data_IF_858325480194
#
_entry.id   IF_858325480194
#
_cell.length_a   1.000
_cell.length_b   1.000
_cell.length_c   1.000
_cell.angle_alpha   90.00
_cell.angle_beta   90.00
_cell.angle_gamma   90.00
#
_symmetry.space_group_name_H-M   'P 1'
#
loop_
_entity.id
_entity.type
_entity.pdbx_description
1 polymer ?
#
# COMPACT_ATOMS: atom_id res chain seq x y z
N UNK A 1 9.67 -22.49 -16.35
CA UNK A 1 8.53 -23.14 -15.96
C UNK A 1 7.59 -22.74 -16.04
N UNK A 2 6.82 -23.21 -16.52
CA UNK A 2 5.29 -22.21 -16.34
C UNK A 2 4.47 -22.28 -15.06
N UNK A 3 4.24 -21.30 -14.51
CA UNK A 3 4.28 -21.08 -13.12
C UNK A 3 3.08 -20.69 -12.98
N UNK A 4 1.95 -19.94 -13.58
CA UNK A 4 0.73 -19.77 -13.75
C UNK A 4 0.19 -19.50 -15.19
N UNK A 5 -0.88 -20.07 -15.44
CA UNK A 5 -1.85 -20.59 -16.09
C UNK A 5 -3.24 -20.10 -16.45
N UNK A 6 -3.50 -19.26 -16.95
CA UNK A 6 -4.82 -18.24 -16.81
C UNK A 6 -5.59 -18.82 -18.12
N UNK A 7 -6.07 -19.82 -17.90
CA UNK A 7 -7.31 -19.75 -19.61
C UNK A 7 -8.98 -18.78 -19.08
N UNK A 8 -8.25 -18.12 -20.20
CA UNK A 8 -9.55 -17.12 -20.20
C UNK A 8 -10.32 -17.28 -21.92
N UNK A 9 -11.70 -16.71 -21.50
CA UNK A 9 -12.66 -17.36 -22.76
C UNK A 9 -11.88 -16.33 -23.56
N UNK A 10 -10.99 -15.35 -23.85
CA UNK A 10 -10.55 -14.99 -25.23
C UNK A 10 -8.82 -15.10 -25.17
N UNK A 11 -8.38 -15.62 -24.29
CA UNK A 11 -7.04 -15.48 -24.49
C UNK A 11 -6.37 -16.53 -23.36
N UNK A 12 -5.58 -17.55 -23.84
CA UNK A 12 -4.30 -17.71 -22.74
C UNK A 12 -3.09 -17.11 -22.20
N UNK A 13 -3.23 -16.99 -20.59
CA UNK A 13 -2.10 -15.84 -20.26
C UNK A 13 -0.56 -16.89 -19.19
N UNK A 14 0.28 -16.99 -19.58
CA UNK A 14 1.58 -17.65 -19.18
C UNK A 14 2.20 -16.68 -18.31
N UNK A 15 2.57 -17.47 -17.03
CA UNK A 15 3.38 -16.44 -16.50
C UNK A 15 4.52 -17.37 -16.13
N UNK A 16 5.85 -17.35 -16.38
CA UNK A 16 7.06 -18.14 -15.99
C UNK A 16 8.18 -17.65 -15.21
N UNK A 17 8.98 -18.33 -14.35
CA UNK A 17 9.76 -18.48 -13.80
C UNK A 17 10.96 -19.53 -13.94
N UNK A 18 12.31 -18.87 -13.92
CA UNK A 18 13.21 -20.13 -14.58
C UNK A 18 13.90 -20.61 -13.06
N UNK A 19 13.77 -19.77 -11.76
CA UNK A 19 14.38 -19.58 -10.80
C UNK A 19 13.48 -20.28 -9.42
N UNK A 20 12.55 -20.56 -9.30
CA UNK A 20 11.52 -20.13 -8.51
C UNK A 20 11.55 -21.19 -7.58
N UNK A 21 12.14 -22.66 -7.61
CA UNK A 21 12.59 -23.83 -6.63
C UNK A 21 13.34 -22.92 -5.58
N UNK A 22 14.00 -22.43 -6.08
CA UNK A 22 15.50 -22.06 -5.71
C UNK A 22 14.79 -21.00 -4.59
N UNK A 23 13.90 -19.98 -4.99
CA UNK A 23 13.33 -18.81 -4.53
C UNK A 23 12.24 -19.36 -3.45
N UNK A 24 11.78 -20.37 -3.55
CA UNK A 24 10.80 -20.43 -2.24
C UNK A 24 11.18 -21.52 -1.55
N UNK A 25 12.63 -22.04 -1.63
CA UNK A 25 13.31 -22.34 -0.68
C UNK A 25 13.86 -21.60 -0.19
N UNK A 26 14.50 -20.91 -0.32
CA UNK A 26 15.22 -20.02 0.30
C UNK A 26 14.02 -18.95 1.12
N UNK A 27 12.98 -18.50 0.47
CA UNK A 27 11.63 -17.69 1.46
C UNK A 27 11.62 -18.82 2.84
N UNK A 28 10.74 -20.11 2.35
CA UNK A 28 10.69 -21.51 3.07
C UNK A 28 11.78 -20.88 4.42
N UNK A 29 12.46 -21.06 4.17
CA UNK A 29 14.04 -21.48 5.26
C UNK A 29 13.91 -19.72 5.84
N UNK A 30 13.51 -18.75 5.46
CA UNK A 30 13.74 -17.57 6.05
C UNK A 30 12.45 -17.41 6.96
N UNK A 31 11.23 -17.54 6.20
CA UNK A 31 9.77 -17.04 6.64
C UNK A 31 9.15 -18.04 6.76
N UNK A 32 9.38 -19.16 6.86
CA UNK A 32 8.69 -20.39 7.16
C UNK A 32 7.75 -20.66 6.07
N UNK A 33 7.00 -21.85 6.48
CA UNK A 33 6.02 -22.24 5.40
C UNK A 33 4.45 -21.64 5.13
N UNK A 34 4.45 -21.37 6.84
CA UNK A 34 2.81 -20.63 6.56
C UNK A 34 2.71 -19.38 6.40
N UNK A 35 3.54 -18.44 6.14
CA UNK A 35 3.45 -17.65 5.50
C UNK A 35 3.59 -17.49 3.87
N UNK A 36 3.52 -18.11 3.55
CA UNK A 36 4.16 -18.05 2.06
C UNK A 36 2.80 -18.33 0.86
N UNK A 37 1.95 -17.99 1.61
CA UNK A 37 0.39 -18.43 0.35
C UNK A 37 -0.21 -16.74 0.00
N UNK A 38 -1.32 -16.85 -0.61
CA UNK A 38 -1.67 -15.38 -1.57
C UNK A 38 -3.21 -15.66 -1.85
N UNK A 39 -3.56 -14.64 -1.57
CA UNK A 39 -4.85 -14.90 -1.83
C UNK A 39 -5.28 -14.14 -3.00
N UNK A 40 -5.60 -15.33 -4.40
CA UNK A 40 -5.85 -14.38 -5.94
C UNK A 40 -7.10 -14.63 -6.00
N UNK A 41 -7.40 -13.40 -7.02
CA UNK A 41 -8.34 -12.83 -7.48
C UNK A 41 -9.15 -12.60 -8.81
N UNK A 42 -9.27 -12.66 -9.46
CA UNK A 42 -9.75 -12.24 -10.97
C UNK A 42 -10.95 -11.72 -11.08
N UNK A 43 -11.05 -11.44 -12.44
CA UNK A 43 -12.81 -10.56 -13.14
C UNK A 43 -13.12 -11.81 -14.16
N UNK A 44 -14.57 -11.99 -14.33
CA UNK A 44 -15.46 -12.47 -14.73
C UNK A 44 -14.77 -13.02 -16.26
N UNK A 45 -14.90 -14.20 -16.90
CA UNK A 45 -14.74 -14.33 -17.98
C UNK A 45 -13.64 -15.62 -18.29
N UNK A 46 -13.20 -15.94 -17.35
CA UNK A 46 -12.08 -17.32 -16.81
C UNK A 46 -12.43 -18.88 -16.66
N UNK A 47 -11.97 -19.26 -17.24
CA UNK A 47 -12.69 -20.64 -17.51
C UNK A 47 -11.48 -21.78 -16.43
N UNK A 48 -10.08 -21.27 -16.22
CA UNK A 48 -9.18 -21.99 -15.19
C UNK A 48 -8.22 -21.30 -15.18
N UNK A 49 -7.72 -21.70 -13.69
CA UNK A 49 -6.15 -20.70 -12.93
C UNK A 49 -5.64 -22.00 -12.47
N UNK A 50 -4.68 -22.23 -13.21
CA UNK A 50 -3.46 -23.25 -12.82
C UNK A 50 -2.33 -23.21 -12.09
N UNK A 51 -1.49 -23.13 -11.13
CA UNK A 51 -0.22 -22.98 -10.34
C UNK A 51 0.23 -24.19 -10.86
N UNK A 52 1.87 -24.67 -10.79
CA UNK A 52 3.31 -24.72 -10.67
C UNK A 52 3.55 -24.60 -10.09
N UNK A 53 3.48 -25.56 -8.28
CA UNK A 53 4.21 -25.49 -7.24
C UNK A 53 5.04 -26.97 -6.96
N UNK A 54 6.28 -26.61 -7.45
CA UNK A 54 7.05 -27.86 -6.97
C UNK A 54 6.90 -28.84 -7.97
N UNK A 55 6.69 -28.93 -8.95
CA UNK A 55 6.56 -29.93 -10.27
C UNK A 55 5.02 -30.18 -9.82
N UNK A 56 4.24 -29.91 -8.99
CA UNK A 56 3.19 -30.18 -8.98
C UNK A 56 1.70 -29.14 -8.80
N UNK A 57 1.09 -29.57 -10.09
CA UNK A 57 -0.34 -28.11 -11.09
C UNK A 57 -1.52 -28.28 -10.40
N UNK A 58 -1.62 -27.48 -9.17
CA UNK A 58 -2.51 -27.24 -8.64
C UNK A 58 -3.85 -25.66 -9.40
N UNK A 59 -5.26 -26.91 -9.20
CA UNK A 59 -5.81 -25.27 -10.44
C UNK A 59 -6.22 -24.97 -9.04
N UNK A 60 -6.55 -23.31 -9.08
CA UNK A 60 -7.57 -22.66 -7.66
C UNK A 60 -8.55 -21.99 -8.05
N UNK A 61 -9.38 -21.81 -7.40
CA UNK A 61 -10.62 -21.02 -7.36
C UNK A 61 -10.58 -19.23 -7.16
N UNK A 62 -11.50 -18.85 -7.26
CA UNK A 62 -11.29 -17.46 -7.50
C UNK A 62 -11.40 -17.00 -5.49
N UNK A 63 -10.91 -16.03 -5.59
CA UNK A 63 -10.81 -15.95 -3.97
C UNK A 63 -10.18 -16.39 -2.97
N UNK A 64 -9.73 -17.58 -3.06
CA UNK A 64 -9.42 -18.39 -2.64
C UNK A 64 -7.70 -18.11 -1.95
N UNK A 65 -7.07 -18.64 -0.99
CA UNK A 65 -5.68 -18.62 -0.53
C UNK A 65 -5.51 -20.41 -0.90
N UNK A 66 -3.77 -19.81 -2.13
CA UNK A 66 -3.32 -20.79 -2.55
C UNK A 66 -1.63 -20.03 -1.94
N UNK A 67 -0.66 -21.57 -2.23
CA UNK A 67 0.64 -21.03 -2.34
C UNK A 67 0.99 -20.32 -2.98
N UNK A 68 1.98 -18.97 -2.88
CA UNK A 68 2.53 -17.32 -3.33
C UNK A 68 3.39 -18.18 -4.37
N UNK A 69 3.50 -17.61 -5.52
CA UNK A 69 4.09 -17.22 -7.07
C UNK A 69 4.54 -16.66 -7.13
N UNK A 70 4.51 -15.00 -6.41
CA UNK A 70 4.88 -14.09 -6.87
C UNK A 70 5.65 -13.27 -5.60
N UNK A 71 7.28 -13.18 -5.82
CA UNK A 71 8.13 -13.01 -5.00
C UNK A 71 8.80 -11.20 -5.20
N UNK A 72 9.47 -10.93 -4.42
CA UNK A 72 10.02 -9.29 -4.77
C UNK A 72 11.35 -9.77 -5.79
N UNK A 73 12.11 -9.16 -6.00
CA UNK A 73 13.43 -9.03 -7.07
C UNK A 73 13.26 -10.11 -7.76
N UNK A 74 12.04 -10.31 -8.13
CA UNK A 74 12.26 -11.84 -9.59
C UNK A 74 11.74 -11.20 -11.00
N UNK A 75 12.33 -11.79 -12.28
CA UNK A 75 11.68 -11.57 -13.35
C UNK A 75 10.83 -12.26 -13.53
N UNK A 76 9.79 -11.64 -13.73
CA UNK A 76 8.64 -12.91 -14.34
C UNK A 76 8.27 -12.36 -15.67
N UNK A 77 9.02 -13.10 -16.61
CA UNK A 77 8.10 -13.21 -18.43
C UNK A 77 6.84 -13.27 -18.45
N UNK A 78 6.16 -12.84 -19.04
CA UNK A 78 4.25 -12.87 -19.58
C UNK A 78 4.26 -13.06 -20.77
N UNK A 79 3.09 -14.05 -21.16
CA UNK A 79 2.77 -14.46 -22.08
C UNK A 79 1.47 -14.64 -22.23
N UNK A 80 0.65 -13.78 -23.01
CA UNK A 80 -0.74 -13.36 -23.29
C UNK A 80 -1.13 -13.83 -24.88
N UNK A 81 -1.95 -15.06 -24.81
CA UNK A 81 -2.02 -15.45 -26.60
C UNK A 81 -3.80 -15.04 -26.85
N UNK A 82 -4.06 -14.08 -27.45
CA UNK A 82 -5.38 -13.79 -27.74
C UNK A 82 -5.96 -14.48 -28.83
N UNK A 83 -7.18 -14.56 -29.04
CA UNK A 83 -8.17 -15.51 -29.89
C UNK A 83 -8.24 -14.55 -31.39
N UNK A 84 -7.75 -14.71 -32.68
CA UNK A 84 -8.01 -14.39 -33.46
C UNK A 84 -8.99 -12.76 -33.70
N UNK A 85 -9.98 -12.91 -33.18
CA UNK A 85 -11.04 -11.91 -33.07
C UNK A 85 -10.73 -10.38 -32.15
N UNK A 86 -9.18 -10.77 -31.47
CA UNK A 86 -8.82 -9.68 -30.20
C UNK A 86 -8.09 -8.91 -31.41
N UNK A 87 -7.92 -7.55 -31.97
CA UNK A 87 -7.43 -6.89 -32.97
C UNK A 87 -6.47 -6.18 -32.05
N UNK A 88 -6.62 -5.69 -30.85
CA UNK A 88 -5.83 -4.98 -30.57
C UNK A 88 -5.73 -5.29 -29.22
N UNK A 89 -4.61 -5.46 -28.21
CA UNK A 89 -4.26 -5.76 -26.94
C UNK A 89 -3.55 -4.73 -26.26
N UNK A 90 -3.40 -4.25 -24.49
CA UNK A 90 -2.52 -3.49 -24.18
C UNK A 90 -2.20 -4.16 -22.92
N UNK A 91 -1.15 -3.55 -22.28
CA UNK A 91 -1.01 -3.80 -20.47
C UNK A 91 -1.49 -2.74 -20.08
N UNK A 92 -2.49 -2.71 -18.57
CA UNK A 92 -3.37 -1.65 -18.42
C UNK A 92 -3.07 -0.97 -17.16
N UNK A 93 -1.78 -1.07 -16.83
CA UNK A 93 -0.65 -0.07 -15.81
C UNK A 93 -1.31 1.29 -15.87
N UNK A 94 -1.11 1.93 -14.49
CA UNK A 94 -1.69 3.09 -13.94
C UNK A 94 0.00 3.85 -15.01
N UNK A 95 0.88 3.47 -14.41
CA UNK A 95 2.29 3.91 -14.79
C UNK A 95 2.75 3.33 -16.10
N UNK A 96 3.33 4.06 -16.93
CA UNK A 96 3.17 4.19 -18.49
C UNK A 96 4.44 3.46 -18.61
N UNK A 97 5.53 3.64 -17.67
CA UNK A 97 6.89 2.58 -18.03
C UNK A 97 6.86 1.21 -17.84
N UNK A 98 5.85 0.74 -16.91
CA UNK A 98 5.42 -0.93 -16.72
C UNK A 98 4.64 -1.10 -18.32
N UNK A 99 3.64 -0.34 -18.78
CA UNK A 99 3.17 -0.79 -20.06
C UNK A 99 4.13 -0.54 -21.83
N UNK A 100 5.18 0.28 -21.00
CA UNK A 100 6.36 0.08 -22.43
C UNK A 100 6.87 -1.11 -22.40
N UNK A 101 6.94 -1.61 -20.85
CA UNK A 101 7.73 -3.39 -21.56
C UNK A 101 6.92 -4.77 -21.76
N UNK A 102 5.57 -4.10 -22.44
CA UNK A 102 5.11 -4.98 -23.18
C UNK A 102 4.77 -4.70 -24.58
N UNK A 103 4.83 -5.40 -25.47
CA UNK A 103 4.79 -5.44 -26.66
C UNK A 103 3.57 -6.05 -27.07
N UNK A 104 2.36 -5.76 -27.80
CA UNK A 104 1.69 -6.43 -28.58
C UNK A 104 1.89 -6.64 -29.87
N UNK A 105 2.33 -7.88 -30.61
CA UNK A 105 2.60 -8.49 -32.00
C UNK A 105 1.96 -9.57 -32.15
N UNK A 106 1.34 -9.82 -33.52
CA UNK A 106 0.67 -11.37 -33.77
C UNK A 106 -0.12 -11.77 -32.65
N UNK A 107 -1.24 -11.17 -31.99
CA UNK A 107 -2.13 -11.73 -31.25
C UNK A 107 -1.27 -12.06 -30.06
N UNK A 108 0.13 -11.75 -29.70
CA UNK A 108 0.41 -11.95 -28.74
C UNK A 108 0.86 -10.81 -28.21
N UNK A 109 0.41 -10.57 -26.92
CA UNK A 109 0.79 -9.55 -25.64
C UNK A 109 2.30 -10.08 -24.87
N UNK A 110 3.67 -9.58 -25.00
CA UNK A 110 4.25 -10.66 -24.01
C UNK A 110 5.09 -8.88 -23.53
N UNK A 111 5.97 -9.55 -22.54
CA UNK A 111 6.65 -8.41 -21.30
C UNK A 111 7.23 -9.29 -20.01
N UNK A 112 7.66 -8.22 -19.46
CA UNK A 112 8.03 -8.94 -18.13
C UNK A 112 7.52 -8.35 -16.86
N UNK A 113 7.14 -9.08 -15.62
CA UNK A 113 7.29 -7.64 -14.51
C UNK A 113 8.49 -8.48 -13.71
N UNK A 114 8.49 -7.35 -12.86
CA UNK A 114 9.61 -6.94 -11.75
C UNK A 114 9.17 -6.06 -11.01
N UNK A 115 8.86 -6.95 -9.23
CA UNK A 115 8.50 -5.80 -8.25
C UNK A 115 9.41 -5.02 -7.84
N UNK A 116 10.94 -5.29 -8.03
CA UNK A 116 12.32 -4.67 -6.84
C UNK A 116 12.01 -5.46 -5.62
N UNK A 117 12.04 -4.42 -4.43
CA UNK A 117 12.01 -4.33 -3.59
C UNK A 117 10.22 -3.85 -3.08
N UNK A 118 9.57 -3.83 -4.22
CA UNK A 118 8.17 -3.69 -3.87
C UNK A 118 7.43 -5.15 -3.40
N UNK A 119 6.43 -5.02 -2.01
CA UNK A 119 6.15 -6.32 -1.58
C UNK A 119 4.12 -5.97 -0.98
N UNK A 120 3.37 -6.84 -1.22
CA UNK A 120 2.01 -6.58 -1.08
C UNK A 120 1.07 -7.43 -2.57
N UNK A 121 0.05 -6.40 -2.23
CA UNK A 121 -0.77 -6.77 -3.53
C UNK A 121 -0.73 -5.94 -4.23
N UNK A 122 -0.82 -7.17 -5.65
CA UNK A 122 -0.52 -6.06 -7.10
C UNK A 122 -1.34 -7.48 -8.21
N UNK A 123 -1.72 -6.40 -9.24
CA UNK A 123 -2.61 -6.67 -10.25
C UNK A 123 -2.34 -6.95 -11.70
N UNK A 124 -2.50 -7.27 -12.40
CA UNK A 124 -2.17 -7.42 -13.76
C UNK A 124 -3.34 -7.19 -14.68
N UNK A 125 -3.59 -6.45 -14.93
CA UNK A 125 -4.84 -5.54 -15.73
C UNK A 125 -4.25 -5.46 -17.22
N UNK A 126 -5.30 -6.04 -18.08
CA UNK A 126 -5.36 -5.98 -19.86
C UNK A 126 -6.52 -5.38 -19.95
N UNK A 127 -6.31 -4.47 -21.30
CA UNK A 127 -7.33 -4.11 -21.59
C UNK A 127 -7.20 -4.34 -23.37
N UNK A 128 -8.14 -4.56 -23.82
CA UNK A 128 -8.19 -5.29 -25.18
C UNK A 128 -9.26 -5.35 -25.99
N UNK A 129 -9.30 -5.08 -27.14
CA UNK A 129 -11.06 -4.79 -28.01
C UNK A 129 -11.19 -6.01 -28.97
N UNK A 130 -12.57 -6.20 -28.72
CA UNK A 130 -13.51 -7.51 -29.53
C UNK A 130 -14.14 -6.78 -30.33
N UNK A 131 -13.85 -6.37 -31.86
CA UNK A 131 -15.20 -5.67 -32.45
C UNK A 131 -15.14 -4.18 -32.16
N UNK A 132 -16.11 -3.38 -31.97
CA UNK A 132 -16.18 -2.34 -31.24
C UNK A 132 -16.00 -2.46 -29.57
N UNK A 133 -16.30 -3.50 -28.74
CA UNK A 133 -15.55 -3.15 -27.23
C UNK A 133 -14.83 -3.20 -26.97
N UNK A 134 -14.56 -2.74 -25.90
CA UNK A 134 -13.47 -2.65 -25.44
C UNK A 134 -13.83 -3.26 -24.07
N UNK A 135 -12.80 -4.06 -23.67
CA UNK A 135 -13.02 -5.34 -22.77
C UNK A 135 -11.70 -4.77 -21.74
N UNK A 136 -12.07 -5.11 -20.57
CA UNK A 136 -10.48 -5.19 -19.25
C UNK A 136 -10.82 -6.34 -18.48
N UNK A 137 -9.93 -7.06 -18.22
CA UNK A 137 -9.33 -8.07 -17.49
C UNK A 137 -8.59 -7.28 -16.05
N UNK A 138 -8.55 -8.30 -15.36
CA UNK A 138 -7.83 -7.81 -13.89
C UNK A 138 -7.73 -9.22 -12.91
N UNK A 139 -6.63 -9.68 -12.89
CA UNK A 139 -5.73 -10.90 -12.11
C UNK A 139 -5.42 -10.08 -11.28
N UNK A 140 -5.62 -10.36 -9.62
CA UNK A 140 -4.88 -9.76 -8.15
C UNK A 140 -4.22 -11.39 -7.37
N UNK A 141 -3.23 -10.71 -6.99
CA UNK A 141 -2.68 -11.60 -6.24
C UNK A 141 -1.58 -10.88 -5.05
N UNK A 142 -0.77 -11.32 -4.30
CA UNK A 142 0.35 -10.86 -3.37
C UNK A 142 1.52 -11.40 -3.90
N UNK A 143 2.70 -9.75 -3.87
CA UNK A 143 4.02 -10.46 -3.80
C UNK A 143 4.25 -10.69 -2.56
N UNK A 144 5.30 -11.20 -2.18
CA UNK A 144 6.22 -11.47 -1.03
C UNK A 144 7.75 -11.50 -1.01
N UNK A 145 8.21 -11.08 0.15
CA UNK A 145 9.36 -11.22 0.50
C UNK A 145 9.79 -12.48 0.85
N UNK A 146 11.30 -12.87 0.28
CA UNK A 146 12.38 -13.82 0.48
C UNK A 146 12.81 -13.80 1.61
N UNK A 147 12.73 -12.43 2.28
CA UNK A 147 13.22 -12.35 3.76
C UNK A 147 12.69 -11.99 4.93
N UNK A 148 11.52 -11.45 4.73
CA UNK A 148 10.91 -11.09 5.29
C UNK A 148 9.03 -12.18 5.58
N UNK A 149 8.88 -11.95 6.95
CA UNK A 149 6.79 -12.57 6.56
C UNK A 149 6.06 -11.29 6.96
N UNK A 150 5.64 -10.93 5.76
CA UNK A 150 4.90 -10.19 5.12
C UNK A 150 3.53 -10.19 6.09
N UNK A 151 2.96 -11.22 6.92
CA UNK A 151 1.91 -11.49 6.90
C UNK A 151 1.64 -10.99 8.68
N UNK A 152 3.08 -11.77 9.08
CA UNK A 152 2.99 -11.23 10.73
C UNK A 152 3.67 -10.05 10.56
N UNK A 153 4.66 -9.63 9.88
CA UNK A 153 5.43 -8.44 10.71
C UNK A 153 5.18 -7.16 9.70
N UNK A 154 4.12 -6.68 8.88
CA UNK A 154 3.99 -5.28 8.41
C UNK A 154 3.43 -4.68 9.37
N UNK A 155 2.25 -5.01 9.77
CA UNK A 155 1.39 -4.10 11.32
C UNK A 155 2.71 -3.08 11.86
N UNK A 156 3.86 -3.68 12.44
CA UNK A 156 5.08 -3.57 13.07
C UNK A 156 5.80 -2.54 12.22
N UNK A 157 6.24 -2.99 11.10
CA UNK A 157 6.74 -2.12 9.80
C UNK A 157 6.22 -0.88 9.94
N UNK A 158 5.29 -0.88 9.42
CA UNK A 158 4.26 0.26 9.09
C UNK A 158 4.26 1.47 10.34
N UNK A 159 3.95 0.67 11.54
CA UNK A 159 4.17 1.54 12.71
C UNK A 159 5.47 2.25 12.66
N UNK A 160 6.38 1.41 12.76
CA UNK A 160 7.72 1.87 13.02
C UNK A 160 8.25 3.08 11.61
N UNK A 161 7.83 3.06 10.80
CA UNK A 161 7.76 4.23 9.29
C UNK A 161 7.27 5.10 10.22
N UNK A 162 5.82 5.18 10.27
CA UNK A 162 5.02 6.28 10.64
C UNK A 162 5.54 7.21 11.69
N UNK A 163 6.18 6.44 12.46
CA UNK A 163 6.97 7.06 13.57
C UNK A 163 8.34 7.81 13.23
N UNK A 164 9.07 7.82 12.07
CA UNK A 164 9.73 8.07 11.91
C UNK A 164 9.83 9.05 10.73
N UNK A 165 9.22 8.63 9.88
CA UNK A 165 8.84 9.06 8.26
C UNK A 165 7.14 9.19 7.40
N UNK A 166 6.77 9.86 7.87
CA UNK A 166 4.92 10.01 7.61
C UNK A 166 4.86 10.24 6.58
N UNK A 167 5.92 10.47 5.28
CA UNK A 167 5.53 10.61 4.09
C UNK A 167 5.97 9.56 3.54
N UNK A 168 7.03 8.60 3.54
CA UNK A 168 7.09 7.64 2.66
C UNK A 168 5.91 6.56 2.76
N UNK A 169 5.27 6.11 3.76
CA UNK A 169 4.42 5.43 4.32
C UNK A 169 3.35 5.69 2.57
N UNK A 170 2.98 7.02 2.21
CA UNK A 170 2.09 7.33 1.25
C UNK A 170 2.42 7.11 -0.47
N UNK A 171 4.10 6.77 -0.17
CA UNK A 171 4.73 6.25 -1.80
C UNK A 171 5.08 4.95 -2.14
N UNK A 172 5.29 4.20 -0.86
CA UNK A 172 5.10 2.82 -0.57
C UNK A 172 3.68 2.25 -0.67
N UNK A 173 2.75 2.38 -0.75
CA UNK A 173 0.98 2.32 -0.91
C UNK A 173 0.68 2.62 -2.45
N UNK A 174 1.11 3.43 -2.91
CA UNK A 174 1.08 3.93 -4.24
C UNK A 174 1.14 2.88 -5.09
N UNK A 175 2.21 2.25 -5.41
CA UNK A 175 2.44 0.97 -6.23
C UNK A 175 1.87 -0.36 -5.94
N UNK A 176 2.00 -0.85 -4.55
CA UNK A 176 1.21 -2.12 -4.28
C UNK A 176 -0.14 -1.75 -3.50
N UNK A 177 -1.35 -2.03 -4.34
CA UNK A 177 -2.68 -1.64 -3.50
C UNK A 177 -2.46 -2.53 -2.36
N UNK A 178 -2.73 -2.49 -1.09
CA UNK A 178 -3.25 -2.99 -0.08
C UNK A 178 -4.88 -3.27 0.01
N UNK A 179 -5.18 -4.67 -0.94
CA UNK A 179 -6.96 -4.55 -1.31
C UNK A 179 -8.18 -3.67 0.16
N UNK A 180 -8.11 -3.06 -0.42
CA UNK A 180 -9.58 -2.48 0.46
C UNK A 180 -10.49 -3.64 0.55
N UNK A 181 -11.00 -4.77 0.83
CA UNK A 181 -11.48 -5.47 1.22
C UNK A 181 -11.90 -5.66 2.13
N UNK A 182 -13.70 -5.37 2.80
CA UNK A 182 -14.03 -5.44 4.08
C UNK A 182 -13.67 -6.86 4.36
N UNK A 183 -12.68 -7.66 5.07
CA UNK A 183 -12.99 -9.30 5.95
C UNK A 183 -14.38 -9.08 6.97
N UNK A 184 -15.17 -9.67 7.10
CA UNK A 184 -16.25 -9.66 8.05
C UNK A 184 -15.49 -10.23 9.43
N UNK A 185 -14.10 -10.36 9.37
CA UNK A 185 -13.28 -10.28 10.72
C UNK A 185 -13.47 -9.43 11.65
N UNK A 186 -13.59 -8.15 10.88
CA UNK A 186 -13.10 -7.24 11.85
C UNK A 186 -11.42 -6.67 11.46
N UNK A 187 -10.66 -7.37 11.22
CA UNK A 187 -9.35 -6.74 10.79
C UNK A 187 -9.16 -6.56 9.41
N UNK A 188 -9.58 -5.40 9.09
CA UNK A 188 -9.45 -4.58 7.69
C UNK A 188 -8.86 -3.09 7.30
N UNK A 189 -8.57 -2.62 6.35
CA UNK A 189 -7.76 -1.40 6.06
C UNK A 189 -8.35 -0.14 6.95
N UNK A 190 -9.05 -0.29 7.61
CA UNK A 190 -9.30 0.61 8.36
C UNK A 190 -8.51 0.99 9.53
N UNK A 191 -7.81 0.06 10.00
CA UNK A 191 -6.42 -0.08 10.98
C UNK A 191 -5.33 1.00 10.60
N UNK A 192 -5.01 0.38 8.64
CA UNK A 192 -3.42 1.95 8.52
C UNK A 192 -4.69 2.73 7.91
N UNK A 193 -5.82 3.22 7.74
CA UNK A 193 -6.54 4.63 7.70
C UNK A 193 -6.74 5.03 9.10
N UNK A 194 -7.02 4.74 9.99
CA UNK A 194 -7.19 4.66 11.67
C UNK A 194 -5.08 5.27 11.57
N UNK A 195 -4.37 4.43 11.75
CA UNK A 195 -2.89 4.46 12.44
C UNK A 195 -2.64 5.48 11.65
N UNK A 196 -3.04 5.99 10.43
CA UNK A 196 -2.29 7.05 9.46
C UNK A 196 -2.94 8.25 9.99
N UNK A 197 -4.51 8.15 9.81
CA UNK A 197 -5.12 9.76 10.12
C UNK A 197 -5.41 9.77 11.10
N UNK A 198 -5.48 8.64 12.29
CA UNK A 198 -6.20 8.95 13.97
C UNK A 198 -5.48 10.06 14.86
N UNK A 199 -4.10 9.71 14.65
CA UNK A 199 -3.07 10.68 15.11
C UNK A 199 -3.11 11.70 14.32
N UNK A 200 -3.69 12.42 13.08
CA UNK A 200 -4.22 13.88 12.32
C UNK A 200 -5.57 14.28 13.11
N UNK A 201 -6.13 13.59 12.93
CA UNK A 201 -7.51 13.34 13.10
C UNK A 201 -8.08 14.24 14.39
N UNK A 202 -6.90 13.53 15.97
CA UNK A 202 -7.50 13.51 17.21
C UNK A 202 -6.05 15.07 17.11
N UNK A 203 -5.07 15.61 16.88
CA UNK A 203 -4.44 16.40 16.42
C UNK A 203 -5.58 17.86 16.08
N UNK A 204 -5.99 17.68 14.86
CA UNK A 204 -7.43 18.36 14.33
C UNK A 204 -8.70 18.62 15.27
N UNK A 205 -9.23 17.73 15.94
CA UNK A 205 -10.20 17.85 16.63
C UNK A 205 -9.46 18.54 17.85
N UNK A 206 -8.60 18.69 18.44
CA UNK A 206 -8.25 19.55 19.83
C UNK A 206 -7.64 20.73 19.04
N UNK A 207 -7.27 20.79 17.95
CA UNK A 207 -7.20 22.71 17.45
C UNK A 207 -8.37 22.93 17.47
N UNK A 208 -9.29 22.30 16.74
CA UNK A 208 -10.62 23.02 16.68
C UNK A 208 -11.52 23.29 17.93
N UNK A 209 -11.20 22.14 19.09
CA UNK A 209 -11.95 22.85 20.05
C UNK A 209 -11.48 23.55 20.87
N UNK A 210 -10.09 23.78 20.85
CA UNK A 210 -9.46 24.74 21.29
C UNK A 210 -9.46 26.81 20.70
N UNK A 211 -9.95 26.20 19.58
CA UNK A 211 -10.36 27.55 18.91
C UNK A 211 -11.83 27.92 19.03
N UNK A 212 -12.94 26.90 19.31
CA UNK A 212 -13.99 26.83 19.88
C UNK A 212 -14.23 27.03 21.15
N UNK A 213 -13.22 26.11 22.11
CA UNK A 213 -13.25 26.62 23.51
C UNK A 213 -12.94 27.71 24.18
N UNK A 214 -12.02 28.66 23.27
CA UNK A 214 -11.15 29.84 23.68
C UNK A 214 -11.56 30.94 22.62
N UNK A 215 -12.83 31.55 22.12
CA UNK A 215 -12.83 32.49 20.82
C UNK A 215 -12.36 33.45 20.96
N UNK A 216 -11.75 34.21 22.03
CA UNK A 216 -11.50 35.28 22.74
C UNK A 216 -10.59 35.27 24.05
N UNK A 217 -9.18 35.03 23.72
CA UNK A 217 -7.90 35.74 24.56
C UNK A 217 -7.93 36.98 23.74
N UNK A 218 -8.99 37.86 24.50
CA UNK A 218 -8.34 39.12 24.43
C UNK A 218 -7.14 39.53 25.64
N UNK A 219 -6.56 39.85 25.68
CA UNK A 219 -5.77 40.45 26.81
C UNK A 219 -6.24 41.31 27.72
N UNK A 220 -6.91 41.14 28.70
CA UNK A 220 -7.51 42.51 29.19
C UNK A 220 -6.27 42.86 30.58
N UNK A 221 -5.76 44.32 30.54
CA UNK A 221 -5.47 44.54 31.58
C UNK A 221 -5.73 44.86 32.82
N UNK A 222 -5.31 44.13 33.95
CA UNK A 222 -6.36 44.50 35.27
C UNK A 222 -4.76 45.52 35.90
N UNK A 223 -5.38 46.47 36.02
CA UNK A 223 -4.50 47.41 37.40
C UNK A 223 -4.46 46.91 38.75
N UNK A 224 -3.60 46.21 39.16
CA UNK A 224 -3.57 45.14 40.31
C UNK A 224 -2.25 45.79 41.17
N UNK A 225 -3.01 46.87 41.84
CA UNK A 225 -2.23 47.46 43.50
C UNK A 225 -1.45 46.15 44.68
N UNK A 226 -0.30 46.15 44.54
CA UNK A 226 0.45 45.73 45.33
C UNK A 226 1.49 46.51 45.76
N UNK A 227 1.77 45.77 47.11
CA UNK A 227 2.62 46.42 47.96
C UNK A 227 4.06 46.26 46.92
N UNK A 228 5.15 47.64 46.96
CA UNK A 228 6.46 47.47 46.43
C UNK A 228 7.15 46.21 46.72
N UNK A 229 7.04 45.52 47.60
CA UNK A 229 7.99 44.36 48.29
C UNK A 229 7.56 43.41 47.71
N UNK A 230 6.39 43.59 47.16
CA UNK A 230 5.57 42.19 46.18
C UNK A 230 5.63 42.23 44.58
N UNK A 231 6.36 43.22 44.36
CA UNK A 231 6.36 43.33 42.84
C UNK A 231 7.54 42.73 42.57
N UNK A 232 7.90 42.19 41.23
CA UNK A 232 8.59 40.95 40.75
C UNK A 232 9.71 41.40 39.58
N UNK A 233 8.84 42.71 38.96
CA UNK A 233 9.67 43.89 38.58
C UNK A 233 9.32 45.17 38.61
N UNK A 234 9.62 46.13 38.74
CA UNK A 234 9.73 47.30 38.71
C UNK A 234 9.96 48.27 37.61
N UNK A 235 9.01 48.74 36.77
CA UNK A 235 8.82 49.59 35.99
C UNK A 235 9.72 50.67 36.06
N UNK A 236 10.31 51.98 35.21
CA UNK A 236 11.14 52.51 35.07
C UNK A 236 10.55 53.76 35.62
N UNK A 237 9.58 53.81 35.45
CA UNK A 237 8.37 55.52 35.39
C UNK A 237 7.42 54.93 37.06
N UNK A 238 7.90 54.08 37.60
CA UNK A 238 7.73 53.87 39.15
C UNK A 238 8.52 54.02 40.13
N UNK A 239 9.92 53.87 39.94
CA UNK A 239 11.00 53.60 40.34
C UNK A 239 11.48 54.99 41.22
N UNK A 240 10.87 56.78 41.21
CA UNK A 240 11.35 57.16 41.41
C UNK A 240 10.51 57.82 42.36
N UNK A 241 9.51 56.89 42.50
CA UNK A 241 7.83 57.67 43.54
C UNK A 241 8.30 56.36 44.14
N UNK A 242 8.69 55.32 43.80
CA UNK A 242 8.98 54.07 45.48
C UNK A 242 10.70 54.67 46.10
N UNK A 243 11.06 55.50 45.37
CA UNK A 243 12.77 55.88 45.79
C UNK A 243 12.04 57.23 46.89
N UNK A 244 11.19 58.18 46.44
CA UNK A 244 10.85 59.06 47.50
C UNK A 244 9.80 59.01 48.98
N UNK A 245 9.23 57.69 48.62
CA UNK A 245 8.93 57.07 49.76
C UNK A 245 9.47 55.37 50.67
N UNK A 246 10.75 55.64 50.12
CA UNK A 246 11.38 54.67 50.83
C UNK A 246 11.50 54.54 52.20
N UNK A 247 11.98 55.85 52.90
CA UNK A 247 12.85 56.11 54.29
C UNK A 247 11.30 56.42 55.21
N UNK A 248 9.83 56.77 54.89
CA UNK A 248 9.10 56.72 55.97
C UNK A 248 8.42 55.59 56.19
#
# INVERSE_FOLDING_TARGET
MELLTIRHQDFEMIVECTKFDDIWRKAKSNVGEEGLHSTYSWSEGVVSVTLDHIGERVTIENSQQAPAVFFDNVDYPIWIEFKDYVKKAQFGSILQNENEKFTFRRQILAGFLNYGNEIGRSEIQLIYQIGTETRRFTFSFEVLSTKLNYHEHWKTIIEDIEQEYRMLSLDYMRRTFHGFSPDRSGDTPEIIWWSVFANEQQKFIKACKNIIDRPRHRLHGKDAYKRADKLTFIPSYIENELAEHRND
#
